data_IF_491926581415
#
_entry.id   IF_491926581415
#
_cell.length_a   1.000
_cell.length_b   1.000
_cell.length_c   1.000
_cell.angle_alpha   90.00
_cell.angle_beta   90.00
_cell.angle_gamma   90.00
#
_symmetry.space_group_name_H-M   'P 1'
#
loop_
_entity.id
_entity.type
_entity.pdbx_description
1 polymer ?
#
# COMPACT_ATOMS: atom_id res chain seq x y z
N UNK A 1 2.24 -17.64 58.36
CA UNK A 1 1.06 -18.22 57.44
C UNK A 1 1.13 -16.82 56.78
N UNK A 2 1.85 -15.81 56.65
CA UNK A 2 1.54 -14.65 55.45
C UNK A 2 2.84 -15.28 53.93
N UNK A 3 3.69 -15.79 54.36
CA UNK A 3 4.88 -15.94 53.52
C UNK A 3 3.99 -16.70 52.15
N UNK A 4 3.18 -17.40 52.37
CA UNK A 4 2.79 -18.41 51.52
C UNK A 4 1.66 -17.76 50.82
N UNK A 5 1.04 -16.97 50.85
CA UNK A 5 0.17 -15.76 50.11
C UNK A 5 0.86 -14.85 49.14
N UNK A 6 1.94 -14.42 49.83
CA UNK A 6 3.23 -13.39 48.42
C UNK A 6 3.65 -14.51 47.69
N UNK A 7 4.04 -15.53 48.04
CA UNK A 7 4.54 -16.69 47.00
C UNK A 7 3.43 -16.70 45.89
N UNK A 8 2.36 -17.20 46.09
CA UNK A 8 1.07 -17.90 45.44
C UNK A 8 0.53 -16.38 44.33
N UNK A 9 1.07 -15.34 44.26
CA UNK A 9 0.30 -14.07 44.42
C UNK A 9 1.61 -13.77 42.91
N UNK A 10 3.09 -13.94 43.49
CA UNK A 10 4.01 -13.42 42.54
C UNK A 10 4.29 -14.53 41.72
N UNK A 11 3.84 -15.59 41.83
CA UNK A 11 3.46 -17.39 41.01
C UNK A 11 2.39 -16.63 39.88
N UNK A 12 1.15 -16.43 40.30
CA UNK A 12 0.11 -16.24 39.55
C UNK A 12 0.20 -14.79 38.60
N UNK A 13 1.33 -13.98 39.21
CA UNK A 13 1.48 -12.58 38.33
C UNK A 13 2.75 -13.02 37.37
N UNK A 14 3.49 -13.69 37.61
CA UNK A 14 5.06 -14.53 36.57
C UNK A 14 4.02 -15.22 35.09
N UNK A 15 2.44 -16.17 35.59
CA UNK A 15 1.95 -16.67 35.12
C UNK A 15 1.55 -15.94 33.63
N UNK A 16 0.92 -15.04 34.32
CA UNK A 16 -0.20 -14.00 33.67
C UNK A 16 1.21 -13.07 32.95
N UNK A 17 2.01 -12.61 32.98
CA UNK A 17 3.08 -12.34 32.06
C UNK A 17 3.60 -12.99 31.24
N UNK A 18 4.08 -14.59 31.60
CA UNK A 18 4.30 -15.24 30.49
C UNK A 18 3.48 -15.28 29.39
N UNK A 19 1.74 -15.61 30.02
CA UNK A 19 0.50 -15.95 29.00
C UNK A 19 0.67 -14.60 28.09
N UNK A 20 0.84 -13.40 28.62
CA UNK A 20 0.93 -12.04 27.74
C UNK A 20 1.82 -12.15 26.97
N UNK A 21 3.08 -12.01 27.17
CA UNK A 21 4.18 -12.51 26.63
C UNK A 21 4.03 -13.45 24.91
N UNK A 22 3.45 -14.90 25.48
CA UNK A 22 3.69 -15.50 24.57
C UNK A 22 2.57 -14.97 23.33
N UNK A 23 0.85 -14.22 23.91
CA UNK A 23 0.44 -13.62 23.18
C UNK A 23 0.53 -12.31 22.28
N UNK A 24 1.40 -11.74 23.12
CA UNK A 24 2.05 -10.68 21.96
C UNK A 24 2.72 -10.63 21.14
N UNK A 25 3.98 -12.16 21.61
CA UNK A 25 5.20 -12.61 20.57
C UNK A 25 4.40 -13.58 19.37
N UNK A 26 3.36 -13.94 19.56
CA UNK A 26 2.26 -14.67 18.61
C UNK A 26 1.64 -13.89 17.50
N UNK A 27 0.87 -12.79 18.43
CA UNK A 27 0.56 -11.50 17.55
C UNK A 27 1.38 -11.03 16.30
N UNK A 28 2.68 -10.80 17.28
CA UNK A 28 3.79 -10.03 16.43
C UNK A 28 4.35 -10.92 15.21
N UNK A 29 4.33 -11.89 15.64
CA UNK A 29 4.83 -13.12 14.50
C UNK A 29 4.15 -12.76 13.69
N UNK A 30 2.58 -13.51 13.32
CA UNK A 30 1.81 -13.19 12.50
C UNK A 30 1.73 -12.24 12.06
N UNK A 31 1.72 -10.75 12.66
CA UNK A 31 1.90 -9.73 12.35
C UNK A 31 3.20 -9.14 10.90
N UNK A 32 3.97 -9.96 11.43
CA UNK A 32 5.47 -9.67 10.49
C UNK A 32 5.59 -10.36 9.17
N UNK A 33 4.35 -11.63 9.07
CA UNK A 33 4.27 -12.80 7.92
C UNK A 33 3.28 -12.01 7.19
N UNK A 34 2.43 -10.91 7.32
CA UNK A 34 1.43 -10.58 6.78
C UNK A 34 2.47 -10.18 4.90
N UNK A 35 1.11 -10.57 3.82
CA UNK A 35 1.89 -10.35 2.39
C UNK A 35 1.95 -8.87 2.66
N UNK A 36 3.15 -8.19 1.92
CA UNK A 36 2.63 -6.91 1.78
C UNK A 36 2.81 -6.71 0.21
N UNK A 37 2.16 -5.92 -0.55
CA UNK A 37 1.93 -5.96 -2.19
C UNK A 37 3.58 -4.78 -2.61
N UNK A 38 3.73 -5.24 -3.18
CA UNK A 38 5.11 -4.61 -4.22
C UNK A 38 4.57 -3.57 -5.41
N UNK A 39 5.01 -2.61 -5.48
CA UNK A 39 4.28 -1.41 -6.82
C UNK A 39 5.79 -1.44 -7.55
N UNK A 40 5.03 -1.44 -8.35
CA UNK A 40 6.30 -0.76 -9.82
C UNK A 40 5.37 -0.05 -10.78
N UNK A 41 6.33 0.97 -11.66
CA UNK A 41 5.49 1.75 -12.97
C UNK A 41 6.10 0.92 -13.93
N UNK A 42 5.32 0.70 -14.79
CA UNK A 42 5.65 -0.19 -16.61
C UNK A 42 5.76 1.58 -17.07
N UNK A 43 6.73 1.08 -17.70
CA UNK A 43 6.67 2.49 -18.96
C UNK A 43 5.81 3.42 -19.56
N UNK A 44 6.11 4.21 -20.01
CA UNK A 44 5.15 5.51 -20.11
C UNK A 44 4.81 5.31 -21.85
N UNK A 45 3.98 4.61 -21.96
CA UNK A 45 3.36 4.73 -23.65
C UNK A 45 3.08 6.02 -24.15
N UNK A 46 3.79 6.37 -24.74
CA UNK A 46 3.99 7.53 -26.06
C UNK A 46 2.39 8.22 -25.23
N UNK A 47 1.98 9.20 -24.26
CA UNK A 47 1.11 10.16 -23.58
C UNK A 47 1.13 11.02 -22.48
N UNK A 48 0.71 11.34 -21.78
CA UNK A 48 0.90 12.08 -20.33
C UNK A 48 1.51 11.53 -19.29
N UNK A 49 2.06 11.89 -18.92
CA UNK A 49 3.25 11.13 -17.33
C UNK A 49 2.17 10.50 -16.67
N UNK A 50 0.95 11.11 -16.44
CA UNK A 50 -0.36 11.19 -15.68
C UNK A 50 -0.76 9.10 -16.16
N UNK A 51 -1.31 9.09 -17.50
CA UNK A 51 -1.61 7.96 -18.36
C UNK A 51 -0.61 6.67 -17.60
N UNK A 52 -0.62 6.54 -16.88
CA UNK A 52 1.14 5.24 -16.63
C UNK A 52 -0.19 3.88 -15.77
N UNK A 53 0.11 2.85 -16.91
CA UNK A 53 0.28 1.58 -15.93
C UNK A 53 1.15 1.37 -14.86
N UNK A 54 -0.22 0.91 -13.87
CA UNK A 54 1.45 0.70 -12.72
C UNK A 54 0.94 -0.74 -12.48
N UNK A 55 2.44 -1.26 -12.00
CA UNK A 55 2.14 -2.68 -11.56
C UNK A 55 2.12 -2.85 -10.36
N UNK A 56 1.13 -3.79 -9.78
CA UNK A 56 1.04 -4.82 -8.52
C UNK A 56 1.59 -5.90 -8.40
N UNK A 57 1.73 -6.12 -7.34
CA UNK A 57 3.02 -7.60 -6.90
C UNK A 57 2.70 -8.26 -5.72
N UNK A 58 1.56 -9.30 -5.77
CA UNK A 58 2.40 -10.58 -4.29
C UNK A 58 3.52 -10.92 -4.39
N UNK A 59 4.09 -10.41 -3.75
CA UNK A 59 5.64 -11.15 -3.23
C UNK A 59 5.58 -12.36 -2.21
N UNK A 60 4.66 -12.25 -1.43
CA UNK A 60 4.41 -13.22 -0.66
C UNK A 60 3.99 -14.81 -1.08
N UNK A 61 4.49 -15.71 -0.75
CA UNK A 61 4.65 -17.23 -1.71
C UNK A 61 3.92 -18.11 -0.71
N UNK A 62 2.91 -17.40 0.64
CA UNK A 62 2.29 -18.34 1.36
C UNK A 62 0.76 -17.62 1.12
N UNK A 63 0.96 -16.77 1.25
CA UNK A 63 -0.72 -15.73 1.31
C UNK A 63 -0.94 -14.99 -0.02
N UNK A 64 -2.21 -15.42 -0.03
CA UNK A 64 -2.82 -14.12 -1.40
C UNK A 64 -3.18 -13.29 -0.72
N UNK A 65 -3.24 -11.91 -1.98
CA UNK A 65 -4.12 -10.79 -1.64
C UNK A 65 -5.59 -10.87 -2.42
N UNK A 66 -6.02 -11.54 -1.04
CA UNK A 66 -8.03 -11.28 -1.38
C UNK A 66 -8.05 -9.67 -1.34
N UNK A 67 -9.34 -10.29 -2.36
CA UNK A 67 -10.44 -8.85 -2.28
C UNK A 67 -9.36 -7.23 -2.24
N UNK A 68 -8.33 -7.75 -3.16
CA UNK A 68 -7.69 -6.50 -3.17
C UNK A 68 -8.46 -5.38 -4.24
N UNK A 69 -8.28 -4.13 -3.28
CA UNK A 69 -8.47 -3.08 -3.82
C UNK A 69 -7.37 -1.48 -3.45
N UNK A 70 -7.19 -1.42 -4.67
CA UNK A 70 -5.87 -0.35 -4.98
C UNK A 70 -6.23 1.53 -4.70
N UNK A 71 -5.92 2.12 -3.89
CA UNK A 71 -6.75 3.47 -4.51
C UNK A 71 -5.08 4.12 -4.55
N UNK A 72 -5.24 5.35 -5.25
CA UNK A 72 -3.79 5.83 -5.81
C UNK A 72 -4.37 7.40 -4.72
N UNK A 73 -3.20 7.93 -4.30
CA UNK A 73 -3.12 8.60 -3.71
C UNK A 73 -1.99 10.11 -3.86
N UNK A 74 -2.72 10.87 -4.06
CA UNK A 74 -2.27 12.21 -4.40
C UNK A 74 -1.47 12.86 -3.63
N UNK A 75 0.05 12.76 -3.34
CA UNK A 75 0.11 13.23 -2.02
C UNK A 75 0.69 15.35 -1.76
N UNK A 76 1.34 15.15 -3.28
CA UNK A 76 2.13 16.38 -3.30
C UNK A 76 2.01 16.56 -5.13
N UNK A 77 1.38 18.34 -5.14
CA UNK A 77 1.48 18.92 -6.08
C UNK A 77 1.54 20.04 -6.53
N UNK A 78 3.04 20.50 -6.77
CA UNK A 78 3.64 21.97 -6.58
C UNK A 78 4.08 21.82 -5.42
N UNK A 79 4.75 23.29 -5.21
CA UNK A 79 5.63 22.85 -3.58
C UNK A 79 4.48 23.48 -2.09
N UNK A 80 3.12 22.99 -2.69
CA UNK A 80 2.35 23.14 -1.95
C UNK A 80 1.87 21.80 -0.99
N UNK A 81 1.59 20.96 0.01
CA UNK A 81 0.94 20.13 0.46
C UNK A 81 -0.30 20.06 0.41
N UNK A 82 -1.35 19.51 -1.00
CA UNK A 82 -2.51 19.54 -0.76
C UNK A 82 -2.65 18.23 0.07
N UNK A 83 -4.14 18.61 0.89
CA UNK A 83 -4.89 17.79 1.26
C UNK A 83 -4.68 16.16 0.85
N UNK A 84 -4.43 15.07 1.66
CA UNK A 84 -3.94 13.73 0.51
C UNK A 84 -5.08 13.66 0.06
N UNK A 85 -5.52 13.25 -1.30
CA UNK A 85 -6.83 13.42 -2.03
C UNK A 85 -6.95 11.50 -2.23
N UNK A 86 -7.40 10.67 -2.03
CA UNK A 86 -8.20 9.03 -2.65
C UNK A 86 -9.13 9.46 -3.62
N UNK A 87 -8.41 8.50 -4.68
CA UNK A 87 -8.50 8.26 -6.02
C UNK A 87 -8.99 6.70 -6.01
N UNK A 88 -10.05 6.33 -6.47
CA UNK A 88 -9.89 4.58 -6.69
C UNK A 88 -9.54 4.28 -8.24
N UNK A 89 -8.15 2.89 -8.05
CA UNK A 89 -7.39 2.83 -9.15
C UNK A 89 -8.68 2.61 -10.08
N UNK A 90 -8.58 2.50 -12.05
CA UNK A 90 -9.38 1.74 -12.65
C UNK A 90 -8.46 1.07 -13.43
N UNK A 91 -9.32 0.34 -14.00
CA UNK A 91 -8.83 -0.37 -14.93
C UNK A 91 -7.72 -2.14 -14.39
N UNK A 92 -8.20 -2.49 -13.37
CA UNK A 92 -7.51 -3.56 -12.40
C UNK A 92 -7.58 -4.70 -13.92
N UNK A 93 -6.61 -5.03 -14.10
CA UNK A 93 -6.27 -6.78 -14.83
C UNK A 93 -5.16 -7.33 -14.15
N UNK A 94 -5.96 -8.52 -13.57
CA UNK A 94 -5.47 -9.86 -12.91
C UNK A 94 -4.88 -10.83 -13.79
N UNK A 95 -4.06 -11.78 -13.33
CA UNK A 95 -3.51 -12.74 -14.03
C UNK A 95 -5.05 -13.67 -14.97
N UNK A 96 -5.39 -14.30 -13.66
CA UNK A 96 -7.07 -14.66 -13.79
C UNK A 96 -7.91 -13.65 -13.95
N UNK A 97 -8.45 -14.05 -15.13
CA UNK A 97 -10.02 -13.30 -15.66
C UNK A 97 -11.34 -13.13 -14.20
N UNK A 98 -11.25 -12.23 -13.72
CA UNK A 98 -12.71 -12.36 -13.14
C UNK A 98 -11.78 -12.27 -11.85
N UNK A 99 -10.65 -12.45 -11.25
CA UNK A 99 -10.26 -12.51 -9.88
C UNK A 99 -10.18 -10.85 -9.40
N UNK A 100 -10.49 -11.32 -7.54
CA UNK A 100 -10.84 -10.07 -7.05
C UNK A 100 -9.54 -9.75 -6.36
N UNK A 101 -8.44 -10.38 -6.35
CA UNK A 101 -7.15 -10.33 -5.89
C UNK A 101 -6.02 -11.01 -6.49
N UNK A 102 -4.54 -11.30 -5.81
CA UNK A 102 -3.74 -11.79 -6.13
C UNK A 102 -3.17 -12.92 -5.31
N UNK A 103 -3.01 -13.87 -6.47
CA UNK A 103 -2.18 -15.11 -5.53
C UNK A 103 -0.77 -15.12 -5.63
N UNK A 104 -0.45 -15.77 -4.57
CA UNK A 104 0.85 -15.97 -4.26
C UNK A 104 1.79 -15.94 -5.83
N UNK A 105 2.97 -15.10 -5.65
CA UNK A 105 3.48 -14.92 -6.88
C UNK A 105 2.94 -14.48 -8.39
N UNK A 106 1.58 -13.64 -7.93
CA UNK A 106 1.16 -13.32 -9.29
C UNK A 106 1.01 -11.42 -9.10
N UNK A 107 1.10 -10.97 -10.41
CA UNK A 107 0.80 -9.52 -10.47
C UNK A 107 -0.47 -9.11 -10.89
N UNK A 108 -0.67 -7.90 -11.06
CA UNK A 108 -1.90 -7.30 -12.09
C UNK A 108 -1.18 -5.60 -12.07
N UNK A 109 -2.43 -5.23 -13.30
CA UNK A 109 -2.28 -3.71 -13.54
C UNK A 109 -2.94 -2.84 -13.49
N UNK A 110 -2.86 -2.22 -13.34
CA UNK A 110 -3.77 -0.86 -12.63
C UNK A 110 -3.39 0.44 -13.07
N UNK A 111 -4.39 1.44 -13.06
CA UNK A 111 -4.29 2.77 -14.17
C UNK A 111 -5.10 3.79 -12.61
N UNK A 112 -4.22 4.62 -12.99
CA UNK A 112 -4.68 6.30 -11.85
C UNK A 112 -4.85 7.03 -12.28
N UNK A 113 -6.97 7.31 -12.22
CA UNK A 113 -7.11 8.39 -13.10
C UNK A 113 -7.01 9.89 -12.68
N UNK A 114 -5.67 10.10 -12.29
CA UNK A 114 -5.15 11.55 -12.02
C UNK A 114 -5.58 12.84 -13.01
N UNK A 115 -5.29 12.64 -14.13
CA UNK A 115 -5.75 13.42 -15.22
C UNK A 115 -6.87 14.01 -15.01
N UNK A 116 -8.30 13.02 -14.73
CA UNK A 116 -9.53 13.50 -14.49
C UNK A 116 -9.83 14.71 -13.50
N UNK A 117 -9.00 13.95 -12.53
CA UNK A 117 -8.82 14.60 -11.04
C UNK A 117 -8.31 16.06 -11.39
N UNK A 118 -7.35 16.76 -12.41
CA UNK A 118 -6.34 17.77 -12.05
C UNK A 118 -7.33 18.73 -13.06
N UNK A 119 -8.06 17.63 -13.81
CA UNK A 119 -8.71 18.58 -15.14
C UNK A 119 -9.59 19.63 -14.39
N UNK A 120 -10.15 19.17 -13.36
CA UNK A 120 -11.24 19.54 -12.45
C UNK A 120 -10.60 21.46 -12.14
N UNK A 121 -8.72 21.10 -11.72
CA UNK A 121 -7.94 21.89 -10.84
C UNK A 121 -7.13 22.76 -12.05
N UNK A 122 -6.89 22.52 -12.92
CA UNK A 122 -6.64 22.92 -13.77
C UNK A 122 -6.72 24.24 -14.86
N UNK A 123 -7.93 24.69 -14.60
CA UNK A 123 -8.53 25.80 -15.46
C UNK A 123 -7.59 27.13 -15.43
N UNK A 124 -6.73 27.48 -14.30
CA UNK A 124 -6.01 28.37 -13.40
C UNK A 124 -4.24 28.48 -13.59
N UNK A 125 -3.56 26.94 -13.92
CA UNK A 125 -2.35 26.67 -14.07
C UNK A 125 -1.38 25.74 -15.20
N UNK A 126 -0.89 26.54 -15.91
CA UNK A 126 -0.01 25.02 -17.19
C UNK A 126 1.50 24.71 -16.28
N UNK A 127 1.60 24.75 -14.84
CA UNK A 127 2.62 24.84 -14.25
C UNK A 127 2.91 23.31 -13.43
N UNK A 128 1.43 22.52 -13.56
CA UNK A 128 1.44 21.42 -12.63
C UNK A 128 2.38 20.15 -12.83
N UNK A 129 3.19 19.76 -13.79
CA UNK A 129 4.05 18.91 -14.44
C UNK A 129 5.19 18.95 -13.32
N UNK A 130 5.51 19.46 -12.74
CA UNK A 130 7.02 19.95 -12.31
C UNK A 130 7.57 19.04 -11.26
N UNK A 131 6.69 18.75 -10.11
CA UNK A 131 7.34 17.98 -9.13
C UNK A 131 5.85 16.98 -8.78
N UNK A 132 5.63 16.16 -9.01
CA UNK A 132 4.18 15.21 -8.18
C UNK A 132 5.10 13.94 -7.33
N UNK A 133 4.13 13.84 -6.05
CA UNK A 133 4.56 12.62 -5.50
C UNK A 133 3.03 12.23 -4.94
N UNK A 134 3.11 10.63 -5.59
CA UNK A 134 1.79 9.90 -5.22
C UNK A 134 2.11 8.25 -4.46
N UNK A 135 1.58 7.83 -3.78
CA UNK A 135 2.00 6.95 -3.19
C UNK A 135 0.03 5.69 -3.55
N UNK A 136 0.43 4.72 -3.57
CA UNK A 136 -0.71 3.74 -3.13
C UNK A 136 -1.13 3.23 -2.03
N UNK A 137 -2.50 3.10 -1.47
CA UNK A 137 -3.14 2.43 -0.90
C UNK A 137 -3.64 1.15 -1.09
N UNK A 138 -3.29 0.06 -0.59
CA UNK A 138 -3.82 -1.43 -0.87
C UNK A 138 -5.15 -1.20 0.08
N UNK A 139 -5.92 -2.42 -0.06
CA UNK A 139 -7.18 -2.63 0.99
C UNK A 139 -7.46 -4.21 1.21
N UNK A 140 -7.02 -5.25 1.56
CA UNK A 140 -7.16 -6.34 1.49
C UNK A 140 -7.35 -7.23 2.24
N UNK A 141 -7.98 -9.03 2.50
CA UNK A 141 -8.24 -9.40 3.64
C UNK A 141 -7.09 -9.76 4.03
N UNK A 142 -7.14 -9.96 5.74
CA UNK A 142 -6.32 -10.49 6.55
C UNK A 142 -6.38 -11.48 6.21
N UNK A 143 -4.90 -12.44 6.23
CA UNK A 143 -4.82 -14.34 5.99
C UNK A 143 -5.17 -14.79 6.93
N UNK A 144 -5.90 -15.91 6.57
CA UNK A 144 -6.41 -16.89 7.75
C UNK A 144 -7.35 -16.53 8.71
N UNK A 145 -7.91 -15.00 8.59
CA UNK A 145 -8.90 -13.88 9.73
C UNK A 145 -9.76 -13.09 8.65
N UNK A 146 -9.96 -13.74 7.59
CA UNK A 146 -10.68 -13.08 6.20
C UNK A 146 -12.16 -12.18 6.80
N UNK A 147 -12.21 -11.74 7.61
CA UNK A 147 -13.21 -11.41 8.13
C UNK A 147 -12.81 -9.38 8.30
N UNK A 148 -11.45 -9.76 8.38
CA UNK A 148 -10.51 -7.95 8.96
C UNK A 148 -9.59 -8.02 7.41
N UNK A 149 -10.08 -6.56 7.59
CA UNK A 149 -9.20 -5.94 6.23
C UNK A 149 -7.74 -5.30 6.62
N UNK A 150 -6.77 -5.74 5.84
CA UNK A 150 -5.59 -4.95 5.94
C UNK A 150 -5.78 -3.46 5.34
N UNK A 151 -5.13 -2.62 5.51
CA UNK A 151 -4.91 -1.23 4.79
C UNK A 151 -3.16 -1.38 4.70
N UNK A 152 -2.90 -1.23 3.62
CA UNK A 152 -0.77 -0.79 3.69
C UNK A 152 -0.62 0.06 2.74
N UNK A 153 0.05 1.13 2.87
CA UNK A 153 0.58 2.37 2.07
C UNK A 153 1.94 1.71 1.45
N UNK A 154 2.06 1.70 0.24
CA UNK A 154 3.00 1.99 -0.51
C UNK A 154 4.13 3.07 -0.17
N UNK A 155 5.49 2.17 -0.75
CA UNK A 155 6.60 3.19 -0.68
C UNK A 155 5.62 4.69 -1.86
N UNK A 156 6.77 5.98 -1.49
CA UNK A 156 6.33 7.17 -2.41
C UNK A 156 6.76 7.13 -4.02
N UNK A 157 6.08 7.29 -4.97
CA UNK A 157 6.96 7.49 -6.23
C UNK A 157 6.42 9.15 -6.80
N UNK A 158 7.74 9.07 -7.49
CA UNK A 158 8.08 10.73 -7.74
C UNK A 158 8.06 11.02 -9.19
N UNK A 159 7.86 11.92 -9.76
CA UNK A 159 7.83 12.33 -10.97
C UNK A 159 9.21 12.85 -11.56
N UNK A 160 10.17 11.71 -12.44
CA UNK A 160 11.11 12.33 -12.87
C UNK A 160 11.05 13.32 -14.24
N UNK A 161 11.27 14.01 -14.04
CA UNK A 161 10.69 15.01 -15.59
C UNK A 161 12.40 15.46 -16.13
N UNK A 162 13.52 14.59 -15.31
CA UNK A 162 14.60 15.11 -16.71
C UNK A 162 14.64 14.27 -17.40
N UNK A 163 13.77 12.91 -17.14
CA UNK A 163 13.78 12.48 -18.75
C UNK A 163 12.52 12.47 -19.53
N UNK A 164 12.26 12.37 -20.77
CA UNK A 164 11.60 12.38 -21.85
C UNK A 164 11.12 11.31 -22.58
N UNK A 165 10.38 10.34 -22.45
CA UNK A 165 8.75 10.73 -21.59
C UNK A 165 9.24 11.21 -20.12
N UNK A 166 8.25 11.78 -19.17
CA UNK A 166 8.68 12.19 -17.50
C UNK A 166 8.35 10.89 -17.36
N UNK A 167 9.00 9.89 -16.43
CA UNK A 167 8.59 8.56 -15.74
C UNK A 167 8.25 8.68 -14.25
N UNK A 168 7.60 7.89 -13.62
CA UNK A 168 7.65 7.98 -11.96
C UNK A 168 8.45 6.90 -11.45
N UNK A 169 9.16 7.32 -10.32
CA UNK A 169 10.02 6.42 -9.69
C UNK A 169 10.28 7.03 -8.00
N UNK A 170 10.41 5.40 -7.44
CA UNK A 170 10.83 5.38 -5.84
C UNK A 170 11.45 6.33 -5.38
N UNK A 171 12.52 6.62 -6.37
CA UNK A 171 13.66 7.53 -5.45
C UNK A 171 13.40 9.03 -5.72
N UNK A 172 13.74 10.16 -4.74
CA UNK A 172 13.44 11.12 -5.72
C UNK A 172 14.77 12.03 -6.22
N UNK A 173 14.10 12.18 -7.63
CA UNK A 173 15.31 12.18 -8.27
C UNK A 173 16.37 13.36 -7.46
N UNK A 174 17.71 12.90 -7.91
CA UNK A 174 18.73 13.63 -6.76
C UNK A 174 19.21 15.37 -8.24
#
# INVERSE_FOLDING_TARGET
>A
MMARGGAQSLEQMLRVVIVLALVAGTATGLWLLRPVPSYSSDDVTAGSSFDVTFRVENKDTWFPLANLRISCVLAHVRAEPIAPTLIEATNMRFATTGASGLEPGESGTFTCPFRSFMAHQTKDDPGMATRAEIYFRSDYDVPLLGRFRLTDNSARFFLDTRVLPPRWVQKPPQ
#
